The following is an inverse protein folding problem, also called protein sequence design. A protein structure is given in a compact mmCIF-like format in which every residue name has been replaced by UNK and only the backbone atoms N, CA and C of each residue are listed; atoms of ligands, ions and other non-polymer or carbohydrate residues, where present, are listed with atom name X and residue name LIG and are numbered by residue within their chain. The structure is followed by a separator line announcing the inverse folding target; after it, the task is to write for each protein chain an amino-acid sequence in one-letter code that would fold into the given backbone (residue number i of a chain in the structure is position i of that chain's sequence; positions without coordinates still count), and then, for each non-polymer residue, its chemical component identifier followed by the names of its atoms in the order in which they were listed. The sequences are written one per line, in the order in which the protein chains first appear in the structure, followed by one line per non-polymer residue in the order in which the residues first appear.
data_IF_599059731955
#
_entry.id   IF_599059731955
#
_cell.length_a   1.000
_cell.length_b   1.000
_cell.length_c   1.000
_cell.angle_alpha   90.00
_cell.angle_beta   90.00
_cell.angle_gamma   90.00
#
_symmetry.space_group_name_H-M   'P 1'
#
loop_
_entity.id
_entity.type
_entity.pdbx_description
1 polymer ?
#
# COMPACT_ATOMS: atom_id res chain seq x y z
N UNK A 1 18.22 20.27 24.16
CA UNK A 1 18.45 21.15 22.98
C UNK A 1 17.85 20.50 21.76
N UNK A 2 18.16 20.84 20.96
CA UNK A 2 16.72 20.40 19.76
C UNK A 2 16.86 19.79 18.63
N UNK A 3 17.92 18.56 18.95
CA UNK A 3 18.35 17.76 18.06
C UNK A 3 19.33 16.53 18.76
N UNK A 4 19.11 16.15 19.52
CA UNK A 4 20.24 15.47 20.01
C UNK A 4 19.99 13.93 19.27
N UNK A 5 21.24 13.20 18.90
CA UNK A 5 21.61 12.07 18.36
C UNK A 5 22.01 11.30 18.99
N UNK A 6 21.09 9.59 18.72
CA UNK A 6 21.48 8.38 19.53
C UNK A 6 22.07 7.33 18.65
N UNK A 7 23.73 7.35 19.10
CA UNK A 7 24.10 6.29 17.82
C UNK A 7 24.18 4.77 18.62
N UNK A 8 23.78 3.86 17.81
CA UNK A 8 23.09 2.55 18.46
C UNK A 8 24.46 1.52 17.86
N UNK A 9 25.18 0.50 18.13
CA UNK A 9 25.60 -0.07 17.90
C UNK A 9 24.84 -1.68 18.40
N UNK A 10 24.49 -2.25 17.19
CA UNK A 10 23.23 -3.31 17.38
C UNK A 10 23.55 -4.47 16.49
N UNK A 11 23.23 -5.40 17.40
CA UNK A 11 23.32 -7.11 16.53
C UNK A 11 22.06 -8.01 17.00
N UNK A 12 21.75 -8.56 15.87
CA UNK A 12 20.53 -8.86 15.97
C UNK A 12 21.37 -10.53 15.45
N UNK A 13 20.96 -11.84 16.32
CA UNK A 13 21.16 -13.13 16.01
C UNK A 13 19.92 -13.79 16.74
N UNK A 14 20.69 -15.25 15.94
CA UNK A 14 19.33 -15.91 15.92
C UNK A 14 19.95 -17.30 16.27
N UNK A 15 18.85 -18.50 16.70
CA UNK A 15 19.12 -20.19 16.82
C UNK A 15 18.00 -20.93 16.79
N UNK A 16 17.49 -21.60 16.91
CA UNK A 16 16.53 -22.82 16.95
C UNK A 16 16.83 -23.36 17.73
N UNK A 17 17.64 -23.86 18.37
CA UNK A 17 17.80 -24.82 19.22
C UNK A 17 18.54 -23.78 20.90
N UNK A 18 18.26 -24.23 22.22
CA UNK A 18 18.51 -23.47 23.55
C UNK A 18 20.15 -23.81 23.76
N UNK A 19 20.86 -25.04 22.62
CA UNK A 19 22.02 -25.21 23.09
C UNK A 19 23.01 -25.33 22.12
N UNK A 20 22.54 -24.16 21.02
CA UNK A 20 23.05 -23.60 19.71
C UNK A 20 23.80 -22.88 19.99
N UNK A 21 25.01 -22.15 19.72
CA UNK A 21 25.67 -20.89 19.33
C UNK A 21 24.61 -20.29 18.73
N UNK A 22 24.76 -19.37 19.20
CA UNK A 22 23.93 -17.73 18.24
C UNK A 22 24.42 -17.41 16.96
N UNK A 23 23.62 -16.98 15.99
CA UNK A 23 24.63 -16.83 14.74
C UNK A 23 24.20 -15.72 14.08
N UNK A 24 24.87 -14.67 13.99
CA UNK A 24 24.37 -13.30 13.70
C UNK A 24 23.33 -13.04 12.20
N UNK A 25 22.58 -12.25 12.49
CA UNK A 25 22.55 -11.99 10.68
C UNK A 25 22.42 -10.83 10.59
N UNK A 26 22.60 -9.78 11.28
CA UNK A 26 22.98 -8.34 10.92
C UNK A 26 23.83 -7.66 12.18
N UNK A 27 24.49 -6.66 11.69
CA UNK A 27 25.20 -5.80 13.05
C UNK A 27 25.46 -4.54 11.77
N UNK A 28 24.93 -3.19 13.13
CA UNK A 28 25.14 -2.04 12.11
C UNK A 28 25.05 -1.10 13.30
N UNK A 29 25.71 0.03 13.18
CA UNK A 29 25.22 1.21 13.57
C UNK A 29 24.66 2.10 13.33
N UNK A 30 24.05 2.43 13.93
CA UNK A 30 22.45 3.27 13.23
C UNK A 30 22.37 4.12 14.53
N UNK A 31 21.75 5.17 13.63
CA UNK A 31 21.68 6.98 14.04
C UNK A 31 20.18 7.09 14.10
N UNK A 32 20.07 7.67 15.25
CA UNK A 32 18.65 8.17 15.38
C UNK A 32 18.48 9.69 16.30
N UNK A 33 17.71 10.32 15.90
CA UNK A 33 16.88 11.50 16.30
C UNK A 33 16.19 11.47 17.84
N UNK A 34 16.63 11.91 18.37
CA UNK A 34 16.12 11.72 19.54
C UNK A 34 15.10 13.28 19.61
N UNK A 35 13.55 12.51 19.36
CA UNK A 35 12.59 13.78 19.75
C UNK A 35 11.79 14.00 20.97
N UNK A 36 12.91 14.62 21.79
CA UNK A 36 12.34 14.38 23.63
C UNK A 36 11.62 15.86 23.98
N UNK A 37 10.59 15.87 24.43
CA UNK A 37 9.92 17.22 25.52
C UNK A 37 10.15 16.60 27.10
N UNK A 38 10.15 17.78 27.73
CA UNK A 38 9.96 17.96 29.02
C UNK A 38 8.59 18.56 28.98
N UNK A 39 7.75 18.05 29.51
CA UNK A 39 6.39 18.87 29.96
C UNK A 39 6.36 19.26 31.40
N UNK A 40 7.11 19.03 32.01
CA UNK A 40 7.12 19.82 33.60
C UNK A 40 8.15 20.65 33.51
N UNK A 41 7.88 21.73 34.64
CA UNK A 41 8.74 22.83 34.69
C UNK A 41 10.03 22.42 34.94
N UNK A 42 10.95 22.86 34.59
CA UNK A 42 12.56 22.58 35.56
C UNK A 42 12.89 23.00 36.78
N UNK A 43 12.30 22.30 37.74
CA UNK A 43 12.48 23.03 38.93
C UNK A 43 12.88 21.71 39.80
N UNK A 44 14.02 21.79 40.92
CA UNK A 44 14.24 20.86 41.75
C UNK A 44 13.56 19.82 42.20
N UNK A 45 12.32 20.07 42.31
CA UNK A 45 10.94 18.83 42.24
C UNK A 45 10.89 18.00 41.27
N UNK A 46 11.30 18.51 40.16
CA UNK A 46 11.03 17.82 39.03
C UNK A 46 12.31 17.12 37.97
N UNK A 47 13.61 17.28 39.26
CA UNK A 47 14.29 16.04 38.65
C UNK A 47 13.74 15.13 38.72
N UNK A 48 14.44 13.93 38.04
CA UNK A 48 14.37 12.33 37.97
C UNK A 48 12.62 12.28 37.49
N UNK A 49 12.21 12.68 36.63
CA UNK A 49 10.97 12.70 35.76
C UNK A 49 11.42 12.51 34.25
N UNK A 50 10.74 11.28 33.96
CA UNK A 50 11.18 10.95 32.40
C UNK A 50 10.58 12.36 31.25
N UNK A 51 11.64 12.05 30.39
CA UNK A 51 11.84 12.87 29.41
C UNK A 51 10.08 11.91 28.32
N UNK A 52 9.34 13.13 27.47
CA UNK A 52 8.37 12.40 26.59
C UNK A 52 8.45 12.05 25.42
N UNK A 53 9.21 11.36 24.79
CA UNK A 53 10.03 11.14 23.74
C UNK A 53 9.37 10.40 22.29
N UNK A 54 9.03 10.44 21.29
CA UNK A 54 8.70 9.64 20.12
C UNK A 54 8.96 8.21 20.12
N UNK A 55 8.39 7.38 19.50
CA UNK A 55 8.98 6.16 19.50
C UNK A 55 9.78 6.41 18.00
N UNK A 56 11.18 5.67 18.76
CA UNK A 56 12.11 5.53 17.45
C UNK A 56 12.14 4.25 16.70
N UNK A 57 11.78 3.48 15.30
CA UNK A 57 12.34 3.10 14.52
C UNK A 57 13.51 2.49 14.75
N UNK A 58 12.98 1.36 15.26
CA UNK A 58 14.56 0.70 15.23
C UNK A 58 14.32 -0.79 14.02
N UNK A 59 13.80 -2.06 13.94
CA UNK A 59 14.34 -2.86 12.95
C UNK A 59 12.92 -3.73 12.57
N UNK A 60 12.72 -3.85 11.28
CA UNK A 60 12.14 -4.24 10.61
C UNK A 60 12.74 -6.07 10.29
N UNK A 61 11.90 -7.27 10.06
CA UNK A 61 12.37 -8.46 9.90
C UNK A 61 11.57 -8.79 8.15
N UNK A 62 11.94 -9.69 7.26
CA UNK A 62 10.79 -9.42 6.61
C UNK A 62 10.17 -11.14 6.55
N UNK A 63 10.78 -12.02 7.59
CA UNK A 63 10.26 -13.62 7.54
C UNK A 63 10.75 -13.54 9.47
N UNK A 64 9.80 -14.33 9.88
CA UNK A 64 9.88 -14.93 11.30
C UNK A 64 10.73 -16.37 10.94
N UNK A 65 12.27 -16.38 10.58
CA UNK A 65 12.37 -18.15 10.46
C UNK A 65 12.68 -19.21 11.36
N UNK A 66 13.43 -18.12 12.58
CA UNK A 66 14.30 -18.77 13.60
C UNK A 66 13.21 -18.63 14.56
N UNK A 67 13.70 -19.49 15.91
CA UNK A 67 12.67 -19.74 16.91
C UNK A 67 13.05 -18.94 18.00
N UNK A 68 13.89 -18.50 17.89
CA UNK A 68 15.07 -17.49 18.92
C UNK A 68 15.57 -16.13 18.04
N UNK A 69 15.17 -15.00 18.88
CA UNK A 69 16.33 -14.24 18.32
C UNK A 69 17.36 -13.66 19.69
N UNK A 70 18.40 -12.69 19.26
CA UNK A 70 19.03 -12.06 20.31
C UNK A 70 19.16 -10.93 20.13
N UNK A 71 18.78 -10.00 20.95
CA UNK A 71 19.44 -8.66 20.09
C UNK A 71 20.10 -7.65 21.08
N UNK A 72 21.41 -7.66 20.70
CA UNK A 72 22.47 -7.07 21.29
C UNK A 72 22.23 -5.31 21.17
N UNK A 73 21.86 -4.24 22.35
CA UNK A 73 22.17 -2.80 22.08
C UNK A 73 22.85 -2.26 22.77
N UNK A 74 24.11 -1.63 22.48
CA UNK A 74 25.30 -1.09 22.65
C UNK A 74 25.28 0.40 22.55
N UNK A 75 25.57 1.25 23.48
CA UNK A 75 25.15 3.13 23.20
C UNK A 75 27.07 3.36 23.37
N UNK A 76 27.61 3.15 22.42
CA UNK A 76 29.01 3.59 22.71
C UNK A 76 29.02 5.06 23.09
N UNK A 77 30.34 5.66 23.75
CA UNK A 77 30.18 7.24 24.30
C UNK A 77 31.76 7.32 23.49
N UNK A 78 31.46 8.79 22.60
CA UNK A 78 33.15 8.66 22.65
C UNK A 78 33.02 10.77 22.34
N UNK A 79 33.31 11.19 23.29
CA UNK A 79 33.75 12.96 23.81
C UNK A 79 34.41 13.49 22.06
N UNK A 80 35.47 13.13 21.98
CA UNK A 80 36.21 13.49 20.86
C UNK A 80 35.72 13.52 19.42
N UNK A 81 34.75 12.31 19.32
CA UNK A 81 34.01 12.62 17.78
C UNK A 81 32.50 12.56 18.25
N UNK A 82 32.07 13.01 19.37
CA UNK A 82 30.77 13.84 20.13
C UNK A 82 29.53 12.53 20.03
N UNK A 83 30.30 11.63 20.20
CA UNK A 83 29.15 10.32 19.42
C UNK A 83 28.59 10.34 21.13
N UNK A 84 27.14 10.12 21.53
CA UNK A 84 26.43 10.01 22.20
C UNK A 84 26.68 10.79 23.40
N UNK A 85 26.93 11.90 23.48
CA UNK A 85 27.55 13.28 24.34
C UNK A 85 26.09 14.16 24.49
N UNK A 86 25.93 14.87 25.53
CA UNK A 86 24.55 15.08 25.70
C UNK A 86 23.25 14.36 25.01
N UNK A 87 22.66 13.15 25.07
CA UNK A 87 21.89 13.04 25.23
C UNK A 87 20.98 12.17 26.03
N UNK A 88 20.90 13.04 27.43
CA UNK A 88 20.34 12.82 28.55
C UNK A 88 20.90 11.80 29.51
N UNK A 89 19.95 11.23 30.63
CA UNK A 89 20.03 10.05 31.38
C UNK A 89 19.16 9.28 31.08
N UNK A 90 19.90 8.16 30.01
CA UNK A 90 18.83 6.73 29.92
C UNK A 90 19.12 5.97 30.87
N UNK A 91 17.50 5.66 31.53
CA UNK A 91 17.27 5.22 32.72
C UNK A 91 17.56 3.35 32.40
N UNK A 92 16.37 3.54 31.03
CA UNK A 92 16.06 1.92 30.03
C UNK A 92 15.54 2.26 28.95
N UNK A 93 15.87 1.27 28.20
CA UNK A 93 15.11 1.29 26.90
C UNK A 93 14.38 -0.06 26.56
N UNK A 94 12.78 0.73 26.47
CA UNK A 94 11.62 -0.59 25.96
C UNK A 94 12.02 -0.85 24.20
N UNK A 95 11.67 -1.93 24.55
CA UNK A 95 11.16 -2.58 22.58
C UNK A 95 10.14 -3.32 22.80
N UNK A 96 9.11 -2.76 21.71
CA UNK A 96 8.02 -3.52 21.41
C UNK A 96 8.23 -4.74 20.10
N UNK A 97 7.84 -5.79 20.00
CA UNK A 97 7.70 -6.86 19.16
C UNK A 97 6.94 -6.74 18.66
N UNK A 98 5.88 -6.26 17.88
CA UNK A 98 5.17 -6.40 16.66
C UNK A 98 5.08 -7.61 15.38
N UNK A 99 4.27 -8.46 15.45
CA UNK A 99 4.65 -9.66 14.32
C UNK A 99 2.50 -9.91 14.02
N UNK A 100 2.62 -10.20 12.87
CA UNK A 100 0.76 -11.25 12.60
C UNK A 100 1.09 -12.04 13.23
N UNK A 101 -0.49 -11.89 13.87
CA UNK A 101 -0.77 -13.33 14.72
C UNK A 101 -0.94 -14.36 14.24
N UNK A 102 -0.45 -15.74 14.88
CA UNK A 102 -0.70 -16.62 13.59
C UNK A 102 -1.73 -17.28 13.50
N UNK A 103 -2.28 -16.89 14.64
CA UNK A 103 -3.93 -17.37 13.82
C UNK A 103 -4.60 -16.52 12.69
N UNK A 104 -4.66 -15.61 12.74
CA UNK A 104 -4.48 -14.44 11.83
C UNK A 104 -4.09 -15.01 10.49
N UNK A 105 -2.93 -15.13 10.09
CA UNK A 105 -2.26 -15.97 9.34
C UNK A 105 -2.74 -16.84 8.83
N UNK A 106 -3.11 -17.94 9.65
CA UNK A 106 -3.71 -19.25 9.26
C UNK A 106 -4.65 -19.00 8.18
N UNK A 107 -6.04 -18.32 8.90
CA UNK A 107 -6.94 -17.75 8.22
C UNK A 107 -7.06 -16.91 7.39
N UNK A 108 -5.65 -15.77 7.04
CA UNK A 108 -5.39 -15.42 5.62
C UNK A 108 -5.11 -16.29 4.57
N UNK A 109 -3.89 -17.35 4.54
CA UNK A 109 -4.18 -18.19 3.90
C UNK A 109 -5.00 -19.27 3.50
N UNK A 110 -5.88 -19.50 4.25
CA UNK A 110 -6.79 -20.32 3.84
C UNK A 110 -7.83 -19.36 3.32
N UNK A 111 -8.20 -18.03 3.21
CA UNK A 111 -8.69 -17.16 2.45
C UNK A 111 -8.47 -16.87 1.24
N UNK A 112 -7.50 -17.02 1.23
CA UNK A 112 -6.14 -16.75 -0.15
C UNK A 112 -6.48 -18.12 -1.06
N UNK A 113 -6.04 -19.00 -0.37
CA UNK A 113 -5.73 -20.52 -1.21
C UNK A 113 -7.76 -20.85 -1.58
N UNK A 114 -8.49 -20.50 -0.84
CA UNK A 114 -9.94 -20.84 -1.73
C UNK A 114 -10.36 -19.76 -2.81
N UNK A 115 -9.70 -18.27 -2.09
CA UNK A 115 -10.38 -17.35 -3.42
C UNK A 115 -9.50 -17.35 -4.58
N UNK A 116 -8.50 -18.10 -4.38
CA UNK A 116 -6.89 -18.32 -5.94
C UNK A 116 -7.86 -18.83 -7.12
N UNK A 117 -8.60 -20.86 -6.78
CA UNK A 117 -9.20 -21.06 -8.06
C UNK A 117 -10.38 -20.65 -8.40
N UNK A 118 -11.37 -20.32 -7.41
CA UNK A 118 -12.29 -19.54 -8.02
C UNK A 118 -12.08 -18.06 -8.69
N UNK A 119 -11.58 -17.33 -8.51
CA UNK A 119 -11.28 -16.14 -9.45
C UNK A 119 -10.14 -16.98 -10.59
N UNK A 120 -9.53 -18.04 -10.66
CA UNK A 120 -8.89 -18.01 -11.87
C UNK A 120 -9.91 -18.79 -12.81
N UNK A 121 -10.79 -19.39 -12.53
CA UNK A 121 -11.61 -20.38 -12.99
C UNK A 121 -12.59 -19.05 -13.80
N UNK A 122 -13.26 -18.31 -13.15
CA UNK A 122 -14.16 -17.30 -13.52
C UNK A 122 -13.34 -16.25 -14.66
N UNK A 123 -12.05 -15.74 -14.64
CA UNK A 123 -10.83 -15.35 -15.36
C UNK A 123 -11.09 -16.09 -16.69
N UNK A 124 -10.50 -17.31 -16.57
CA UNK A 124 -10.24 -18.06 -17.55
C UNK A 124 -11.55 -18.39 -18.62
N UNK A 125 -13.26 -18.83 -17.76
CA UNK A 125 -13.81 -18.76 -18.77
C UNK A 125 -14.85 -17.66 -19.20
N UNK A 126 -14.47 -16.24 -18.52
CA UNK A 126 -14.67 -15.22 -18.89
C UNK A 126 -13.44 -14.45 -20.44
N UNK A 127 -12.64 -15.18 -20.10
CA UNK A 127 -11.84 -14.53 -21.68
C UNK A 127 -11.97 -15.68 -22.86
N UNK A 128 -12.02 -16.55 -22.18
CA UNK A 128 -12.74 -17.76 -23.49
C UNK A 128 -13.95 -17.52 -24.14
N UNK A 129 -15.30 -16.88 -23.27
CA UNK A 129 -16.25 -16.43 -23.76
C UNK A 129 -16.44 -15.21 -24.66
N UNK A 130 -15.18 -14.43 -24.45
CA UNK A 130 -14.90 -12.72 -25.26
C UNK A 130 -14.36 -13.36 -26.84
N UNK A 131 -13.28 -14.78 -26.54
CA UNK A 131 -12.40 -15.12 -27.81
C UNK A 131 -13.72 -15.70 -28.82
N UNK A 132 -14.75 -16.67 -28.34
CA UNK A 132 -15.60 -16.98 -29.04
C UNK A 132 -16.46 -16.19 -29.63
N UNK A 133 -16.34 -14.46 -29.44
CA UNK A 133 -17.35 -13.98 -30.45
C UNK A 133 -16.35 -13.80 -31.48
N UNK A 134 -16.76 -12.84 -32.96
CA UNK A 134 -16.85 -12.70 -34.03
C UNK A 134 -16.14 -11.31 -34.17
N UNK A 135 -16.02 -10.23 -33.08
CA UNK A 135 -15.82 -9.24 -33.00
C UNK A 135 -14.67 -9.15 -31.88
N UNK A 136 -13.65 -8.26 -32.10
CA UNK A 136 -12.29 -8.13 -31.54
C UNK A 136 -12.61 -7.36 -30.02
N UNK A 137 -12.20 -7.51 -28.77
CA UNK A 137 -12.28 -7.44 -27.29
C UNK A 137 -12.13 -6.19 -27.68
N UNK A 138 -13.12 -5.19 -26.81
CA UNK A 138 -13.64 -4.09 -26.47
C UNK A 138 -12.39 -3.61 -25.26
N UNK A 139 -12.08 -2.25 -25.11
CA UNK A 139 -10.91 -1.64 -24.17
C UNK A 139 -11.62 -2.52 -22.77
N UNK A 140 -12.99 -1.98 -22.49
CA UNK A 140 -13.46 -2.38 -21.07
C UNK A 140 -13.34 -3.56 -21.03
N UNK A 141 -13.77 -4.98 -21.33
CA UNK A 141 -13.35 -6.49 -21.57
C UNK A 141 -11.77 -6.42 -21.36
N UNK A 142 -10.64 -5.61 -21.87
CA UNK A 142 -9.40 -5.92 -21.62
C UNK A 142 -8.96 -5.58 -20.46
N UNK A 143 -10.02 -4.37 -19.88
CA UNK A 143 -9.54 -3.98 -18.87
C UNK A 143 -10.39 -4.18 -17.38
N UNK A 144 -11.28 -5.25 -17.94
CA UNK A 144 -12.29 -6.17 -16.70
C UNK A 144 -11.34 -7.32 -16.45
N UNK A 145 -10.59 -7.77 -17.44
CA UNK A 145 -9.45 -9.14 -17.84
C UNK A 145 -8.26 -8.33 -17.22
N UNK A 146 -7.74 -7.64 -16.96
CA UNK A 146 -6.49 -7.15 -16.65
C UNK A 146 -6.53 -6.61 -15.14
N UNK A 147 -7.65 -6.47 -14.44
CA UNK A 147 -8.29 -6.42 -12.88
C UNK A 147 -8.18 -7.69 -12.42
N UNK A 148 -8.87 -8.87 -13.15
CA UNK A 148 -9.30 -10.28 -12.42
C UNK A 148 -7.46 -10.61 -12.53
N UNK A 149 -6.73 -10.44 -13.44
CA UNK A 149 -5.24 -10.67 -13.30
C UNK A 149 -4.55 -10.41 -12.09
N UNK A 150 -4.33 -8.99 -12.08
CA UNK A 150 -4.45 -8.44 -10.53
C UNK A 150 -5.01 -8.80 -9.16
N UNK A 151 -6.16 -9.58 -9.32
CA UNK A 151 -6.92 -9.40 -8.17
C UNK A 151 -6.13 -11.17 -8.11
N UNK A 152 -5.98 -12.11 -9.45
CA UNK A 152 -5.77 -13.66 -8.72
C UNK A 152 -4.14 -13.38 -8.34
N UNK A 153 -3.79 -12.25 -8.72
CA UNK A 153 -2.10 -12.05 -8.55
C UNK A 153 -1.48 -12.04 -6.99
N UNK A 154 -2.78 -11.00 -6.50
CA UNK A 154 -2.76 -10.80 -4.93
C UNK A 154 -3.23 -12.22 -4.18
N UNK A 155 -4.20 -13.08 -4.42
CA UNK A 155 -4.67 -14.11 -3.87
C UNK A 155 -4.14 -15.24 -3.84
N UNK A 156 -3.10 -15.32 -5.09
CA UNK A 156 -1.64 -16.76 -5.35
C UNK A 156 -0.98 -16.69 -3.68
N UNK A 157 -1.42 -17.70 -2.84
CA UNK A 157 -1.08 -17.91 -1.67
C UNK A 157 0.49 -18.18 -1.50
N UNK A 158 1.18 -17.60 -2.28
CA UNK A 158 2.79 -17.45 -2.40
C UNK A 158 3.43 -17.25 -0.87
N UNK A 159 2.70 -17.12 -0.09
CA UNK A 159 2.55 -17.17 1.43
C UNK A 159 3.23 -18.18 2.17
N UNK A 160 2.52 -19.14 1.52
CA UNK A 160 2.80 -20.72 1.86
C UNK A 160 4.10 -21.24 2.31
N UNK A 161 4.69 -20.67 1.00
CA UNK A 161 6.33 -20.91 0.75
C UNK A 161 6.75 -20.37 2.12
N UNK A 162 6.57 -19.76 2.62
CA UNK A 162 7.31 -18.51 4.03
C UNK A 162 7.47 -19.41 5.33
N UNK A 163 6.61 -20.71 5.23
CA UNK A 163 6.71 -21.43 6.40
C UNK A 163 7.89 -22.33 6.42
N UNK A 164 8.11 -22.37 5.02
CA UNK A 164 9.46 -23.59 4.91
C UNK A 164 10.78 -23.07 4.89
N UNK A 165 10.36 -21.79 3.71
CA UNK A 165 11.91 -21.00 3.20
C UNK A 165 11.59 -19.41 3.84
N UNK A 166 12.95 -19.11 4.36
CA UNK A 166 13.56 -18.14 5.03
C UNK A 166 13.33 -16.73 3.55
N UNK A 167 11.75 -16.42 3.37
CA UNK A 167 12.21 -15.36 2.75
C UNK A 167 11.40 -13.96 2.55
N UNK A 168 12.72 -13.05 3.47
CA UNK A 168 12.70 -11.92 3.44
C UNK A 168 11.84 -10.57 2.87
N UNK A 169 11.79 -10.85 1.57
CA UNK A 169 11.50 -9.84 0.31
C UNK A 169 9.66 -10.12 0.32
N UNK A 170 9.47 -11.24 1.11
CA UNK A 170 7.76 -11.56 1.16
C UNK A 170 7.04 -10.21 1.16
N UNK A 171 7.67 -8.80 2.21
CA UNK A 171 6.53 -8.32 2.68
C UNK A 171 6.30 -6.50 1.28
N UNK A 172 7.62 -6.76 0.67
CA UNK A 172 7.89 -5.79 -0.54
C UNK A 172 7.14 -6.24 -1.77
N UNK A 173 7.13 -8.09 -1.78
CA UNK A 173 6.07 -8.69 -3.15
C UNK A 173 4.89 -8.25 -2.18
N UNK A 174 4.15 -8.70 -1.33
CA UNK A 174 3.09 -7.89 -1.03
C UNK A 174 2.63 -6.90 -1.58
N UNK A 175 3.38 -5.57 -0.84
CA UNK A 175 2.86 -4.38 -1.38
C UNK A 175 3.05 -4.23 -2.61
N UNK A 176 4.11 -4.76 -3.52
CA UNK A 176 4.14 -5.09 -4.92
C UNK A 176 2.70 -5.20 -5.51
N UNK A 177 2.01 -6.06 -5.15
CA UNK A 177 0.74 -6.90 -5.60
C UNK A 177 -0.48 -6.02 -5.46
N UNK A 178 -0.09 -5.66 -4.06
CA UNK A 178 -1.21 -4.76 -3.71
C UNK A 178 -1.47 -3.60 -5.10
N UNK A 179 -0.41 -2.41 -4.66
CA UNK A 179 0.03 -1.25 -5.35
C UNK A 179 0.02 -1.84 -7.08
N UNK A 180 -0.02 -2.63 -7.88
CA UNK A 180 -0.45 -3.09 -8.99
C UNK A 180 -2.33 -3.23 -8.91
N UNK A 181 -3.01 -4.34 -7.86
CA UNK A 181 -4.13 -3.57 -8.09
C UNK A 181 -5.20 -2.58 -8.11
N UNK A 182 -4.23 -1.89 -7.11
CA UNK A 182 -5.02 0.04 -6.58
C UNK A 182 -5.01 0.34 -8.07
N UNK A 183 -3.33 0.37 -8.40
CA UNK A 183 -3.25 1.40 -9.88
C UNK A 183 -4.47 0.74 -11.06
N UNK A 184 -4.58 -0.71 -10.91
CA UNK A 184 -5.70 -1.38 -12.00
C UNK A 184 -7.04 -0.86 -11.78
N UNK A 185 -7.06 -0.78 -10.60
CA UNK A 185 -8.91 -0.52 -9.92
C UNK A 185 -9.37 0.78 -10.50
N UNK A 186 -8.30 1.90 -9.70
CA UNK A 186 -8.27 2.99 -10.31
C UNK A 186 -8.05 3.38 -11.70
N UNK A 187 -7.37 3.02 -12.55
CA UNK A 187 -7.50 2.83 -14.08
C UNK A 187 -8.80 2.20 -14.50
N UNK A 188 -9.16 1.10 -13.87
CA UNK A 188 -10.58 0.41 -14.36
C UNK A 188 -11.66 1.57 -14.28
N UNK A 189 -11.91 2.57 -13.03
CA UNK A 189 -13.01 2.89 -12.83
C UNK A 189 -13.26 4.29 -14.13
N UNK A 190 -11.93 5.00 -14.14
CA UNK A 190 -11.50 6.25 -14.78
C UNK A 190 -12.19 5.93 -16.50
N UNK A 191 -11.37 4.59 -17.03
CA UNK A 191 -12.19 4.28 -18.13
C UNK A 191 -13.62 3.53 -18.14
N UNK A 192 -13.84 2.64 -17.29
CA UNK A 192 -15.27 2.58 -17.04
C UNK A 192 -16.30 3.89 -17.07
N UNK A 193 -16.07 5.06 -16.48
CA UNK A 193 -16.69 5.88 -16.57
C UNK A 193 -16.70 6.92 -18.46
N UNK A 194 -15.45 6.69 -18.50
CA UNK A 194 -15.20 7.06 -19.75
C UNK A 194 -15.89 6.67 -21.18
N UNK A 195 -15.55 5.40 -21.17
CA UNK A 195 -16.77 4.23 -22.23
C UNK A 195 -18.20 4.63 -22.01
N UNK A 196 -18.51 4.83 -20.95
CA UNK A 196 -20.54 5.61 -20.46
C UNK A 196 -20.39 6.80 -20.71
N UNK A 197 -19.70 7.48 -21.35
CA UNK A 197 -19.59 8.99 -21.84
C UNK A 197 -20.78 8.41 -23.19
N UNK A 198 -22.27 8.62 -23.64
CA UNK A 198 -22.66 8.30 -24.28
C UNK A 198 -22.27 9.69 -25.66
N UNK A 199 -20.94 9.99 -26.00
CA UNK A 199 -20.50 10.74 -27.15
C UNK A 199 -20.28 10.40 -28.43
N UNK A 200 -20.08 11.29 -29.70
CA UNK A 200 -19.94 10.58 -30.63
C UNK A 200 -18.65 10.09 -30.84
N UNK A 201 -17.70 10.80 -30.11
CA UNK A 201 -16.21 9.93 -30.04
C UNK A 201 -16.10 8.50 -29.58
N UNK A 202 -15.84 7.60 -30.30
CA UNK A 202 -15.34 6.61 -29.93
C UNK A 202 -14.35 6.13 -29.68
N UNK A 203 -14.22 6.31 -28.31
CA UNK A 203 -12.93 5.74 -26.56
C UNK A 203 -12.35 4.68 -26.77
N UNK A 204 -12.40 3.76 -27.78
CA UNK A 204 -12.21 2.15 -27.84
C UNK A 204 -10.19 2.01 -27.39
N UNK A 205 -9.34 3.20 -27.50
CA UNK A 205 -8.04 3.36 -27.68
C UNK A 205 -7.26 3.59 -26.12
N UNK A 206 -6.48 2.95 -25.48
CA UNK A 206 -6.07 3.75 -24.24
C UNK A 206 -5.25 4.77 -24.48
N UNK A 207 -4.86 5.43 -25.85
CA UNK A 207 -4.02 6.40 -25.82
C UNK A 207 -5.36 7.80 -25.56
N UNK A 208 -6.55 7.53 -25.96
CA UNK A 208 -7.68 8.79 -25.70
C UNK A 208 -7.91 9.03 -24.02
N UNK A 209 -6.88 7.65 -23.09
CA UNK A 209 -6.91 8.50 -21.88
C UNK A 209 -5.93 8.44 -21.08
N UNK A 210 -5.03 8.33 -22.02
CA UNK A 210 -3.94 8.84 -21.53
C UNK A 210 -3.18 10.00 -20.10
N UNK A 211 -4.34 11.08 -20.73
CA UNK A 211 -4.59 12.33 -19.82
C UNK A 211 -4.80 11.84 -18.29
N UNK A 212 -5.52 10.45 -18.18
CA UNK A 212 -6.40 10.65 -17.24
C UNK A 212 -5.82 9.37 -16.43
N UNK A 213 -4.87 8.26 -17.17
CA UNK A 213 -4.40 7.63 -16.62
C UNK A 213 -2.47 7.90 -16.05
N UNK A 214 -2.38 8.92 -16.90
CA UNK A 214 -0.78 9.26 -16.42
C UNK A 214 -0.79 9.93 -14.80
N UNK A 215 -1.85 10.65 -14.32
CA UNK A 215 -1.87 10.46 -12.74
C UNK A 215 -1.55 9.60 -12.14
N UNK A 216 -2.39 8.30 -12.47
CA UNK A 216 -2.19 6.65 -11.79
C UNK A 216 -0.88 6.15 -11.72
N UNK A 217 -0.27 6.08 -13.13
CA UNK A 217 1.05 5.99 -13.39
C UNK A 217 1.95 6.48 -12.66
N UNK A 218 1.93 7.53 -12.83
CA UNK A 218 3.22 8.47 -11.85
C UNK A 218 3.21 8.28 -10.24
N UNK A 219 1.86 8.40 -9.80
CA UNK A 219 1.41 8.08 -8.58
C UNK A 219 1.93 7.18 -7.83
N UNK A 220 1.71 6.17 -8.87
CA UNK A 220 2.10 4.17 -8.77
C UNK A 220 3.29 4.03 -8.76
N UNK A 221 4.09 4.86 -9.28
CA UNK A 221 5.61 4.16 -9.56
C UNK A 221 6.70 5.09 -8.90
N UNK A 222 5.75 6.48 -8.38
CA UNK A 222 6.27 7.60 -7.18
C UNK A 222 6.51 6.67 -6.10
N UNK A 223 5.44 5.46 -5.37
CA UNK A 223 5.35 4.64 -4.54
C UNK A 223 5.80 3.80 -4.52
N UNK A 224 5.92 3.02 -5.44
CA UNK A 224 7.15 2.26 -5.72
C UNK A 224 8.39 2.65 -5.63
N UNK A 225 9.12 3.22 -5.87
CA UNK A 225 10.13 3.86 -6.29
C UNK A 225 10.51 4.71 -4.32
N UNK A 226 9.77 4.56 -3.44
CA UNK A 226 9.16 4.67 -2.27
C UNK A 226 9.49 3.77 -1.55
N UNK A 227 8.70 2.58 -1.96
CA UNK A 227 8.81 1.47 -1.34
C UNK A 227 10.18 0.42 -1.45
N UNK A 228 11.34 0.54 -2.67
CA UNK A 228 12.34 0.40 -2.79
C UNK A 228 13.24 0.87 -1.75
N UNK A 229 13.29 2.22 -1.90
CA UNK A 229 14.34 2.49 -1.31
C UNK A 229 13.75 2.86 0.47
N UNK A 230 12.60 2.61 0.83
CA UNK A 230 12.20 1.51 2.31
C UNK A 230 12.64 0.38 2.49
N UNK A 231 11.37 -0.19 1.84
CA UNK A 231 11.61 -2.17 2.10
C UNK A 231 12.65 -2.45 1.56
N UNK A 232 12.87 -2.14 0.32
CA UNK A 232 14.13 -2.62 -0.15
C UNK A 232 15.48 -2.68 0.20
N UNK A 233 15.99 -1.28 1.10
CA UNK A 233 17.09 -1.79 1.41
C UNK A 233 17.43 -2.10 3.22
N UNK A 234 15.72 -2.45 3.42
CA UNK A 234 15.57 -3.44 4.42
C UNK A 234 16.12 -4.59 4.18
N UNK A 235 15.82 -4.77 3.07
CA UNK A 235 16.20 -6.61 2.78
C UNK A 235 17.74 -7.02 3.22
N UNK A 236 18.46 -5.86 2.67
CA UNK A 236 20.07 -6.07 3.01
C UNK A 236 20.52 -5.31 4.84
N UNK A 237 20.05 -4.12 5.26
CA UNK A 237 19.57 -3.98 7.05
C UNK A 237 18.35 -3.70 7.56
N UNK A 238 18.45 -4.68 8.32
CA UNK A 238 17.44 -4.85 9.24
C UNK A 238 16.80 -3.36 9.66
N UNK A 239 17.72 -2.85 10.26
CA UNK A 239 17.63 -1.72 10.81
C UNK A 239 17.78 -0.33 9.81
N UNK A 240 18.34 -0.59 8.71
CA UNK A 240 17.50 0.87 7.58
C UNK A 240 16.20 1.45 8.10
N UNK A 241 16.16 2.67 7.98
CA UNK A 241 14.94 3.63 8.16
C UNK A 241 15.27 5.10 7.38
N UNK A 242 14.57 5.50 6.28
CA UNK A 242 14.78 6.09 5.39
C UNK A 242 14.59 7.39 5.79
N UNK A 243 13.54 7.60 6.49
CA UNK A 243 13.03 8.53 7.74
C UNK A 243 14.52 9.14 8.64
N UNK A 244 15.32 8.51 9.13
CA UNK A 244 16.47 8.91 9.94
C UNK A 244 17.28 9.80 9.17
N UNK A 245 17.92 10.10 7.55
CA UNK A 245 18.69 10.90 7.14
C UNK A 245 17.79 11.96 6.72
N UNK A 246 18.14 13.08 6.87
CA UNK A 246 17.25 14.55 6.58
C UNK A 246 16.96 14.25 5.27
N UNK A 247 18.42 13.72 4.16
CA UNK A 247 17.88 14.06 2.95
C UNK A 247 16.62 12.91 2.57
N UNK A 248 17.26 11.57 3.09
CA UNK A 248 16.19 10.51 2.47
C UNK A 248 15.04 10.76 3.35
N UNK A 249 14.62 11.51 4.31
CA UNK A 249 13.10 12.20 5.04
C UNK A 249 12.16 12.85 3.77
N UNK A 250 13.17 13.70 3.03
CA UNK A 250 13.27 15.19 2.26
C UNK A 250 12.90 14.16 0.88
N UNK A 251 13.64 13.46 0.23
CA UNK A 251 13.12 12.37 -0.43
C UNK A 251 12.00 11.58 -0.61
N UNK A 252 11.71 11.23 0.88
CA UNK A 252 10.44 10.47 1.06
C UNK A 252 9.55 10.95 1.14
N UNK A 253 9.10 11.96 1.55
CA UNK A 253 8.31 13.10 1.74
C UNK A 253 7.86 13.74 0.01
N UNK A 254 8.60 13.95 -0.31
CA UNK A 254 8.65 14.56 -1.87
C UNK A 254 7.91 12.98 -2.40
N UNK A 255 8.05 11.64 -2.77
CA UNK A 255 7.31 10.99 -3.30
C UNK A 255 6.09 10.68 -2.73
N UNK A 256 6.22 11.06 -1.39
CA UNK A 256 4.79 10.89 -0.97
C UNK A 256 3.30 11.85 -1.53
N UNK A 257 4.18 13.18 -1.20
CA UNK A 257 3.68 14.43 -1.51
C UNK A 257 3.37 14.14 -3.29
N UNK A 258 4.23 14.26 -3.94
CA UNK A 258 3.87 14.02 -6.00
C UNK A 258 3.15 12.71 -6.12
N UNK A 259 2.86 11.32 -5.57
CA UNK A 259 1.65 10.64 -5.15
C UNK A 259 0.26 11.05 -4.79
N UNK A 260 0.28 11.68 -3.87
CA UNK A 260 -0.79 12.65 -3.22
C UNK A 260 -1.09 13.74 -4.40
N UNK A 261 -0.59 14.43 -5.14
CA UNK A 261 -1.20 15.06 -5.87
C UNK A 261 -1.66 14.49 -7.13
N UNK A 262 -1.03 13.54 -7.54
CA UNK A 262 -1.50 12.37 -8.63
C UNK A 262 -3.02 11.90 -7.92
N UNK A 263 -3.16 11.14 -7.04
CA UNK A 263 -4.64 11.27 -6.31
C UNK A 263 -5.00 11.60 -6.11
N UNK A 264 -5.35 13.27 -5.91
CA UNK A 264 -6.21 14.81 -5.76
C UNK A 264 -6.82 14.65 -7.41
N UNK A 265 -5.79 14.81 -8.73
CA UNK A 265 -5.94 15.23 -9.67
C UNK A 265 -6.76 13.78 -10.41
N UNK A 266 -5.99 12.40 -9.96
CA UNK A 266 -7.23 11.87 -10.08
C UNK A 266 -8.43 11.94 -9.73
N UNK A 267 -8.84 11.98 -8.71
CA UNK A 267 -10.52 12.28 -8.27
C UNK A 267 -10.74 13.38 -8.69
N UNK A 268 -10.01 14.74 -8.62
CA UNK A 268 -10.91 15.84 -9.51
C UNK A 268 -11.31 15.40 -11.27
N UNK A 269 -10.44 14.70 -12.16
CA UNK A 269 -10.89 13.91 -12.91
C UNK A 269 -12.42 12.96 -12.70
N UNK A 270 -12.16 12.14 -11.98
CA UNK A 270 -13.07 10.99 -11.80
C UNK A 270 -14.83 11.90 -11.77
N UNK A 271 -14.72 12.93 -10.74
CA UNK A 271 -15.51 13.91 -10.06
C UNK A 271 -16.54 14.21 -11.63
N UNK A 272 -15.16 14.74 -12.26
CA UNK A 272 -15.56 15.45 -13.24
C UNK A 272 -16.46 14.47 -14.21
N UNK A 273 -15.69 13.63 -14.66
CA UNK A 273 -16.27 12.41 -15.30
C UNK A 273 -18.07 11.96 -15.34
N UNK A 274 -17.62 12.12 -14.15
CA UNK A 274 -18.89 11.08 -13.18
C UNK A 274 -20.18 12.16 -13.29
N UNK A 275 -20.20 13.22 -13.02
CA UNK A 275 -20.93 14.84 -13.62
C UNK A 275 -21.57 14.37 -15.20
N UNK A 276 -20.09 14.55 -15.90
CA UNK A 276 -20.51 14.84 -17.57
C UNK A 276 -21.43 13.66 -17.85
N UNK A 277 -20.83 12.08 -16.98
CA UNK A 277 -22.38 10.93 -17.82
C UNK A 277 -23.27 11.00 -17.29
N UNK A 278 -23.49 11.54 -15.92
CA UNK A 278 -24.89 12.17 -15.26
C UNK A 278 -25.68 12.97 -15.88
N UNK A 279 -24.91 14.25 -16.48
CA UNK A 279 -25.67 14.80 -17.70
C UNK A 279 -25.55 14.51 -19.08
N UNK A 280 -25.10 14.01 -19.54
CA UNK A 280 -25.68 13.38 -20.57
C UNK A 280 -26.13 11.87 -20.82
N UNK A 281 -26.53 11.75 -19.84
CA UNK A 281 -27.40 10.95 -18.92
C UNK A 281 -28.97 11.10 -19.45
N UNK A 282 -28.71 12.47 -18.27
CA UNK A 282 -29.87 13.24 -18.32
C UNK A 282 -30.56 13.70 -19.72
N UNK A 283 -29.31 14.44 -20.91
CA UNK A 283 -29.90 15.01 -22.08
C UNK A 283 -30.50 13.72 -22.85
N UNK A 284 -29.87 12.45 -22.87
CA UNK A 284 -30.20 11.25 -24.09
C UNK A 284 -31.71 11.03 -23.23
N UNK A 285 -32.39 10.63 -21.81
CA UNK A 285 -33.53 9.99 -21.21
C UNK A 285 -34.39 11.34 -21.83
N UNK A 286 -34.56 12.64 -22.17
CA UNK A 286 -35.46 13.64 -22.53
C UNK A 286 -35.58 13.08 -23.74
N UNK A 287 -34.81 12.38 -25.14
CA UNK A 287 -34.63 12.16 -25.99
C UNK A 287 -35.30 10.60 -26.45
N UNK A 288 -34.94 9.69 -25.25
CA UNK A 288 -35.54 8.28 -25.63
C UNK A 288 -36.62 7.95 -26.67
N UNK A 289 -37.83 8.58 -25.74
CA UNK A 289 -39.31 8.43 -26.62
C UNK A 289 -39.11 8.26 -27.79
N UNK A 290 -38.46 9.49 -28.73
CA UNK A 290 -37.98 9.95 -29.94
C UNK A 290 -37.49 8.97 -30.73
N UNK A 291 -36.54 7.72 -30.15
CA UNK A 291 -35.77 6.58 -30.85
C UNK A 291 -36.11 5.65 -31.15
N UNK A 292 -36.41 4.78 -32.77
CA UNK A 292 -36.54 3.55 -32.80
C UNK A 292 -36.26 2.43 -31.56
N UNK A 293 -37.12 1.72 -31.54
CA UNK A 293 -37.17 0.63 -29.96
C UNK A 293 -36.23 -0.10 -30.22
N UNK A 294 -35.35 -0.37 -31.16
CA UNK A 294 -33.74 -1.19 -31.01
C UNK A 294 -32.75 0.00 -30.56
N UNK A 295 -32.88 0.87 -31.01
CA UNK A 295 -31.86 2.16 -30.39
C UNK A 295 -32.18 2.30 -28.81
N UNK A 296 -33.19 2.36 -28.94
CA UNK A 296 -33.85 3.24 -27.53
C UNK A 296 -33.12 1.67 -26.24
N UNK A 297 -33.91 0.42 -26.29
CA UNK A 297 -33.31 -0.43 -25.53
C UNK A 297 -31.99 -0.98 -25.42
N UNK A 298 -31.03 -0.48 -26.27
CA UNK A 298 -29.67 -0.62 -26.35
C UNK A 298 -29.25 0.45 -25.38
N UNK A 299 -29.75 2.10 -25.54
CA UNK A 299 -29.33 2.88 -24.46
C UNK A 299 -29.88 3.03 -23.21
N UNK A 300 -31.04 2.63 -23.03
CA UNK A 300 -31.68 2.32 -21.67
C UNK A 300 -30.64 0.94 -21.10
N UNK A 301 -30.42 0.09 -21.44
CA UNK A 301 -29.33 -0.85 -21.28
C UNK A 301 -27.97 -0.50 -20.85
N UNK A 302 -27.43 0.51 -21.37
CA UNK A 302 -26.10 1.26 -21.17
C UNK A 302 -26.08 1.90 -20.32
N UNK A 303 -27.25 2.74 -20.01
CA UNK A 303 -27.83 3.75 -18.90
C UNK A 303 -27.75 2.65 -17.27
N UNK A 304 -28.65 1.45 -17.71
CA UNK A 304 -28.78 0.77 -16.02
C UNK A 304 -27.72 0.26 -15.62
N UNK A 305 -26.96 -0.23 -16.66
CA UNK A 305 -25.41 -1.16 -16.41
C UNK A 305 -24.36 0.19 -15.19
N UNK A 306 -24.81 1.03 -16.02
CA UNK A 306 -23.55 2.35 -15.42
C UNK A 306 -24.24 2.69 -14.05
N UNK A 307 -25.66 2.83 -13.99
CA UNK A 307 -25.92 3.25 -12.18
C UNK A 307 -25.68 1.99 -11.63
N UNK A 308 -26.02 0.92 -12.01
CA UNK A 308 -26.26 -0.37 -11.19
C UNK A 308 -24.58 -0.50 -11.03
N UNK A 309 -23.29 -0.60 -11.28
CA UNK A 309 -22.24 -0.55 -11.08
C UNK A 309 -21.56 0.54 -10.29
N UNK A 310 -22.44 2.00 -10.23
CA UNK A 310 -21.74 2.82 -10.01
C UNK A 310 -22.53 2.94 -8.21
N UNK A 311 -23.29 2.48 -8.64
CA UNK A 311 -23.98 2.35 -6.97
C UNK A 311 -23.30 1.04 -6.10
N UNK A 312 -22.82 -0.19 -6.76
CA UNK A 312 -22.52 -1.63 -6.19
C UNK A 312 -20.85 -0.53 -5.91
N UNK A 313 -20.30 0.13 -6.48
CA UNK A 313 -18.91 0.77 -5.88
C UNK A 313 -19.24 1.81 -5.08
N UNK A 314 -19.99 2.44 -5.17
CA UNK A 314 -19.88 3.38 -3.91
C UNK A 314 -20.79 2.81 -2.44
N UNK A 315 -21.43 1.83 -2.74
CA UNK A 315 -21.48 0.99 -1.90
C UNK A 315 -20.10 0.33 -0.67
N UNK A 316 -19.40 -0.26 -1.77
CA UNK A 316 -18.27 -0.89 -1.77
C UNK A 316 -17.14 0.04 -0.95
N UNK A 317 -17.00 1.06 -1.71
CA UNK A 317 -16.20 2.37 -1.18
C UNK A 317 -16.38 2.89 0.19
N UNK A 318 -17.60 2.92 0.37
CA UNK A 318 -18.38 3.54 1.62
C UNK A 318 -18.03 2.71 2.82
N UNK A 319 -18.74 1.24 2.36
CA UNK A 319 -18.40 0.34 3.40
C UNK A 319 -16.54 0.03 4.11
N UNK A 320 -16.33 -0.09 2.94
CA UNK A 320 -14.78 -0.22 2.96
C UNK A 320 -13.91 1.35 4.11
N UNK A 321 -14.06 2.38 3.74
CA UNK A 321 -14.14 3.82 4.71
C UNK A 321 -14.65 3.92 5.99
N UNK A 322 -15.33 3.15 5.82
CA UNK A 322 -16.80 3.29 7.30
C UNK A 322 -15.47 2.11 8.72
N UNK A 323 -15.79 1.20 7.81
CA UNK A 323 -14.79 -0.17 8.48
C UNK A 323 -13.15 0.28 8.65
N UNK A 324 -12.58 0.64 7.76
CA UNK A 324 -11.23 0.92 8.37
C UNK A 324 -11.56 2.11 9.53
N UNK A 325 -11.80 3.29 9.29
CA UNK A 325 -12.35 4.21 10.32
C UNK A 325 -13.02 3.64 11.71
N UNK A 326 -14.07 2.64 11.72
CA UNK A 326 -14.39 1.86 13.16
C UNK A 326 -12.93 1.47 13.35
N UNK A 327 -12.27 0.78 12.91
CA UNK A 327 -11.26 -0.04 13.29
C UNK A 327 -9.66 1.04 13.72
N UNK A 328 -9.68 2.18 13.18
CA UNK A 328 -8.92 3.01 13.82
C UNK A 328 -9.10 3.61 15.00
N UNK A 329 -10.82 3.87 15.33
CA UNK A 329 -11.22 3.97 16.29
C UNK A 329 -11.45 3.07 17.99
N UNK A 330 -11.76 2.34 17.17
CA UNK A 330 -12.17 0.62 18.04
C UNK A 330 -10.80 0.60 18.55
#
# INVERSE_FOLDING_TARGET
EENAEITLDVSLAYRDNTFDDWKEIAHAIEIRKLKCTFGSPKTLESEGRHYDCDFLPFMEIGSVAHKYYLINIRLPVNERKGINVGIGEIKDIRLVGIHQNGGFTKVWFAMKTFLTPSILIIMVWYWRRITLMTRAPVLLEKVIFALGISMTFINIPVEWFSIGFDWTWMLLFGDIRQGIFYAMLLSFWIIFCGEHMMDQNERNRLSGYWKQVGPIAVGSFCLFIFDMCERGVQLKNPFYSIWTTEVGTELAMAFIIVAGICLCLYFLFLCFMVFQVFRNISGKQSSLPAMSKARRLHYEGLIFRFKFLMLITLACAAMTVIFFIVSQVS
#
